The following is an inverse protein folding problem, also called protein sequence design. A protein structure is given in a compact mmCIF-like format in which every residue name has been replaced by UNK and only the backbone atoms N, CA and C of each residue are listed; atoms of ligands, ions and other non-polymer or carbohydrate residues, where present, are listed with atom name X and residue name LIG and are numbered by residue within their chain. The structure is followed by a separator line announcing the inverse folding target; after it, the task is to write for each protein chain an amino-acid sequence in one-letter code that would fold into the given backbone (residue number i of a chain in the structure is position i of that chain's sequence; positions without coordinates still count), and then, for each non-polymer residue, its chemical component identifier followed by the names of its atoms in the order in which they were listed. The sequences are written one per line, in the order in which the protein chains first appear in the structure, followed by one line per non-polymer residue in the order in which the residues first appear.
data_IF_140557018263
#
_entry.id   IF_140557018263
#
_cell.length_a   1.000
_cell.length_b   1.000
_cell.length_c   1.000
_cell.angle_alpha   90.00
_cell.angle_beta   90.00
_cell.angle_gamma   90.00
#
_symmetry.space_group_name_H-M   'P 1'
#
loop_
_entity.id
_entity.type
_entity.pdbx_description
1 polymer ?
#
# COMPACT_ATOMS: atom_id res chain seq x y z
N UNK A 1 -23.30 6.24 -5.55
CA UNK A 1 -22.31 7.22 -5.03
C UNK A 1 -22.01 8.61 -5.72
N UNK A 2 -22.92 8.96 -5.67
CA UNK A 2 -22.68 10.55 -7.18
C UNK A 2 -21.33 10.92 -7.86
N UNK A 3 -20.31 11.29 -7.09
CA UNK A 3 -18.94 10.91 -7.86
C UNK A 3 -18.31 10.22 -8.05
N UNK A 4 -18.40 8.42 -7.96
CA UNK A 4 -18.11 7.71 -8.68
C UNK A 4 -18.90 7.42 -10.18
N UNK A 5 -20.54 7.56 -10.09
CA UNK A 5 -21.57 7.92 -10.86
C UNK A 5 -20.92 8.39 -12.55
N UNK A 6 -20.38 10.04 -11.80
CA UNK A 6 -20.60 10.47 -12.86
C UNK A 6 -18.98 10.68 -13.13
N UNK A 7 -18.03 10.21 -12.73
CA UNK A 7 -16.56 9.52 -13.24
C UNK A 7 -16.85 8.04 -14.27
N UNK A 8 -18.18 7.23 -14.02
CA UNK A 8 -18.45 5.91 -14.73
C UNK A 8 -17.61 4.98 -13.82
N UNK A 9 -16.69 5.28 -12.72
CA UNK A 9 -16.44 4.43 -12.29
C UNK A 9 -17.40 3.44 -11.17
N UNK A 10 -18.49 3.61 -11.34
CA UNK A 10 -19.51 2.88 -9.80
C UNK A 10 -18.94 0.95 -10.38
N UNK A 11 -18.87 0.48 -9.73
CA UNK A 11 -18.97 -0.88 -9.60
C UNK A 11 -20.18 -1.50 -8.75
N UNK A 12 -20.34 -2.96 -8.92
CA UNK A 12 -21.12 -3.39 -8.02
C UNK A 12 -20.40 -3.76 -6.85
N UNK A 13 -20.35 -4.07 -5.37
CA UNK A 13 -19.90 -4.86 -4.70
C UNK A 13 -19.56 -6.15 -4.92
N UNK A 14 -18.11 -6.91 -5.30
CA UNK A 14 -17.77 -8.35 -5.34
C UNK A 14 -18.25 -9.13 -4.42
N UNK A 15 -18.51 -10.10 -4.86
CA UNK A 15 -19.24 -11.49 -4.20
C UNK A 15 -18.23 -12.72 -4.17
N UNK A 16 -17.45 -12.58 -5.32
CA UNK A 16 -16.73 -13.41 -5.55
C UNK A 16 -15.20 -13.01 -6.20
N UNK A 17 -14.22 -13.66 -5.42
CA UNK A 17 -12.51 -13.83 -5.54
C UNK A 17 -12.31 -13.17 -7.55
N UNK A 18 -13.19 -13.97 -8.22
CA UNK A 18 -12.86 -13.60 -9.85
C UNK A 18 -13.74 -11.91 -9.79
N UNK A 19 -14.80 -11.97 -9.74
CA UNK A 19 -15.45 -10.50 -9.83
C UNK A 19 -14.55 -9.24 -9.01
N UNK A 20 -13.97 -9.45 -8.12
CA UNK A 20 -13.04 -8.88 -7.24
C UNK A 20 -11.55 -8.52 -7.95
N UNK A 21 -11.09 -9.46 -8.28
CA UNK A 21 -10.15 -9.81 -9.30
C UNK A 21 -10.37 -9.12 -10.69
N UNK A 22 -11.89 -9.05 -11.45
CA UNK A 22 -12.18 -7.81 -12.69
C UNK A 22 -12.49 -6.57 -12.05
N UNK A 23 -12.83 -6.33 -11.29
CA UNK A 23 -12.23 -5.00 -10.85
C UNK A 23 -11.43 -4.14 -10.37
N UNK A 24 -10.59 -5.12 -9.74
CA UNK A 24 -8.82 -4.51 -9.16
C UNK A 24 -8.05 -4.48 -10.47
N UNK A 25 -8.41 -5.65 -11.89
CA UNK A 25 -7.91 -5.36 -12.73
C UNK A 25 -8.11 -4.36 -13.83
N UNK A 26 -9.62 -3.59 -13.33
CA UNK A 26 -10.07 -2.30 -14.17
C UNK A 26 -9.40 -1.17 -13.77
N UNK A 27 -9.32 -1.78 -12.30
CA UNK A 27 -8.72 -0.37 -11.54
C UNK A 27 -7.20 -0.02 -12.13
N UNK A 28 -6.72 -0.97 -11.77
CA UNK A 28 -4.86 -0.79 -12.17
C UNK A 28 -4.51 -0.42 -13.74
N UNK A 29 -5.26 -1.06 -14.59
CA UNK A 29 -5.34 -0.37 -15.72
C UNK A 29 -5.75 1.34 -16.08
N UNK A 30 -6.57 1.71 -15.10
CA UNK A 30 -7.77 3.02 -15.09
C UNK A 30 -6.15 3.53 -14.66
N UNK A 31 -5.50 3.10 -13.49
CA UNK A 31 -4.21 4.42 -12.84
C UNK A 31 -3.34 4.28 -13.47
N UNK A 32 -2.94 3.08 -13.92
CA UNK A 32 -1.39 2.80 -14.81
C UNK A 32 -0.28 3.01 -13.98
N UNK A 33 -0.59 1.88 -13.01
CA UNK A 33 0.27 1.29 -11.80
C UNK A 33 1.68 1.23 -12.23
N UNK A 34 2.61 1.68 -12.18
CA UNK A 34 3.98 1.44 -12.14
C UNK A 34 4.65 0.59 -11.33
N UNK A 35 4.02 -0.32 -10.54
CA UNK A 35 4.01 -1.73 -9.41
C UNK A 35 3.10 -2.70 -9.60
N UNK A 36 3.36 -3.59 -9.01
CA UNK A 36 2.37 -4.58 -9.04
C UNK A 36 1.30 -4.38 -8.14
N UNK A 37 0.23 -5.08 -8.62
CA UNK A 37 -1.07 -4.99 -7.60
C UNK A 37 -1.43 -6.33 -7.84
N UNK A 38 -2.02 -6.40 -6.19
CA UNK A 38 -2.55 -7.50 -5.46
C UNK A 38 -3.93 -7.91 -5.59
N UNK A 39 -4.70 -8.66 -5.46
CA UNK A 39 -5.79 -8.96 -4.86
C UNK A 39 -5.77 -9.47 -3.49
N UNK A 40 -6.76 -9.13 -2.79
CA UNK A 40 -7.00 -9.99 -0.89
C UNK A 40 -8.10 -10.56 -1.88
N UNK A 41 -8.05 -11.75 -0.77
CA UNK A 41 -9.37 -13.14 -0.61
C UNK A 41 -10.51 -12.06 -0.57
N UNK A 42 -11.37 -13.06 -0.98
CA UNK A 42 -13.00 -12.46 -0.91
C UNK A 42 -13.24 -11.92 0.36
N UNK A 43 -13.01 -12.45 1.92
CA UNK A 43 -12.80 -12.90 3.06
C UNK A 43 -12.22 -11.55 3.80
N UNK A 44 -11.53 -10.56 2.66
CA UNK A 44 -10.59 -9.37 3.00
C UNK A 44 -9.72 -9.77 4.58
N UNK A 45 -9.09 -10.85 4.39
CA UNK A 45 -7.65 -11.22 5.65
C UNK A 45 -6.92 -10.52 5.30
N UNK A 46 -6.09 -9.94 4.34
CA UNK A 46 -5.29 -8.79 4.38
C UNK A 46 -5.45 -7.66 4.52
N UNK A 47 -6.17 -7.07 4.57
CA UNK A 47 -7.36 -5.97 4.78
C UNK A 47 -7.76 -6.01 6.24
N UNK A 48 -7.93 -6.57 6.87
CA UNK A 48 -8.34 -6.89 8.36
C UNK A 48 -6.94 -6.68 9.15
N UNK A 49 -6.11 -7.81 8.80
CA UNK A 49 -4.79 -7.78 9.62
C UNK A 49 -3.89 -6.33 9.64
N UNK A 50 -4.10 -5.95 8.50
CA UNK A 50 -3.55 -4.34 7.90
C UNK A 50 -4.29 -2.94 8.35
N UNK A 51 -5.89 -3.29 8.32
CA UNK A 51 -6.41 -2.51 8.90
C UNK A 51 -6.54 -1.75 7.80
N UNK A 52 -6.28 -2.19 6.91
CA UNK A 52 -6.27 -1.65 5.20
C UNK A 52 -7.46 -0.28 4.43
N UNK A 53 -8.92 -0.12 5.33
CA UNK A 53 -9.95 0.22 5.13
C UNK A 53 -10.06 1.73 5.67
N UNK A 54 -10.32 2.92 4.55
CA UNK A 54 -10.48 2.69 3.47
C UNK A 54 -9.41 3.08 2.76
N UNK A 55 -8.07 3.48 3.56
CA UNK A 55 -6.91 3.55 2.54
C UNK A 55 -5.49 3.56 3.28
N UNK A 56 -4.41 2.41 3.35
CA UNK A 56 -3.43 2.87 4.27
C UNK A 56 -1.94 2.49 3.43
N UNK A 57 -0.85 2.92 4.13
CA UNK A 57 0.44 3.00 3.58
C UNK A 57 0.99 2.09 4.84
N UNK A 58 2.23 1.13 4.03
CA UNK A 58 2.72 0.40 5.53
C UNK A 58 4.60 0.74 4.20
N UNK A 59 5.45 1.09 5.00
CA UNK A 59 6.61 0.53 4.93
C UNK A 59 7.70 -0.50 5.99
N UNK A 60 7.69 -1.44 5.50
CA UNK A 60 8.63 -2.44 5.92
C UNK A 60 10.13 -2.34 5.95
N UNK A 61 10.93 -2.47 6.92
CA UNK A 61 12.43 -2.78 6.44
C UNK A 61 12.55 -3.90 5.45
N UNK A 62 14.40 -3.99 5.88
CA UNK A 62 14.85 -5.33 5.34
C UNK A 62 14.62 -6.52 6.32
N UNK A 63 14.28 -6.26 7.99
CA UNK A 63 14.03 -7.42 8.65
C UNK A 63 12.30 -7.94 8.72
N UNK A 64 11.65 -7.17 7.68
CA UNK A 64 10.15 -7.43 7.56
C UNK A 64 9.47 -6.89 8.78
N UNK A 65 10.04 -5.75 9.56
CA UNK A 65 9.47 -4.74 10.32
C UNK A 65 8.31 -3.99 10.03
N UNK A 66 7.08 -3.56 10.31
CA UNK A 66 6.84 -2.00 10.51
C UNK A 66 7.72 -0.90 10.54
N UNK A 67 8.29 -0.34 9.72
CA UNK A 67 8.93 1.08 9.64
C UNK A 67 7.90 2.27 9.60
N UNK A 68 6.95 2.29 9.03
CA UNK A 68 6.43 3.09 8.81
C UNK A 68 4.36 2.93 8.72
N UNK A 69 3.53 3.15 9.59
CA UNK A 69 2.27 3.10 9.46
C UNK A 69 1.46 4.61 9.70
N UNK A 70 0.60 4.97 8.27
CA UNK A 70 -0.07 6.40 8.44
C UNK A 70 -0.91 6.03 8.89
N UNK A 71 -2.10 7.18 9.24
CA UNK A 71 -2.77 7.45 9.86
C UNK A 71 -4.70 7.18 8.48
N UNK A 72 -5.57 6.43 9.43
CA UNK A 72 -6.36 5.67 8.55
C UNK A 72 -6.94 6.69 7.25
N UNK A 73 -7.34 6.50 6.31
CA UNK A 73 -7.97 7.33 4.82
C UNK A 73 -8.89 7.80 5.12
N UNK A 74 -9.60 8.77 4.45
CA UNK A 74 -9.27 9.62 3.17
C UNK A 74 -8.09 10.79 4.25
N UNK A 75 -8.25 10.95 5.20
CA UNK A 75 -7.44 12.13 5.62
C UNK A 75 -6.44 12.07 6.46
N UNK A 76 -6.31 10.74 6.74
CA UNK A 76 -4.82 10.26 7.09
C UNK A 76 -4.02 9.33 5.86
N UNK A 77 -4.52 9.38 4.66
CA UNK A 77 -4.34 9.17 3.33
C UNK A 77 -3.18 10.09 2.98
N UNK A 78 -1.80 10.12 3.24
CA UNK A 78 -0.89 11.52 3.13
C UNK A 78 0.53 10.43 2.66
N UNK A 79 0.73 10.99 0.77
CA UNK A 79 1.96 10.50 -0.26
C UNK A 79 3.24 10.67 0.90
N UNK A 80 3.09 11.88 0.60
CA UNK A 80 4.43 12.68 1.10
C UNK A 80 5.03 12.35 2.92
N UNK A 81 3.79 11.83 3.61
CA UNK A 81 4.66 10.96 5.15
C UNK A 81 5.22 9.83 4.58
N UNK A 82 4.27 8.75 3.76
CA UNK A 82 4.83 8.19 3.37
C UNK A 82 6.69 8.32 2.73
N UNK A 83 6.70 9.13 2.04
CA UNK A 83 7.55 9.48 0.73
C UNK A 83 8.96 10.22 2.08
N UNK A 84 8.99 10.98 2.87
CA UNK A 84 9.79 10.98 3.78
C UNK A 84 10.19 10.28 4.83
N UNK A 85 9.21 9.41 5.53
CA UNK A 85 9.62 7.83 5.84
C UNK A 85 10.36 7.11 5.06
N UNK A 86 10.26 6.97 3.54
CA UNK A 86 11.17 5.88 3.02
C UNK A 86 12.70 6.41 3.14
N UNK A 87 12.84 7.55 2.60
CA UNK A 87 13.97 8.59 2.36
C UNK A 87 14.88 8.32 4.15
N UNK A 88 14.24 8.63 5.31
CA UNK A 88 14.83 8.74 6.60
C UNK A 88 14.98 6.99 6.49
N UNK A 89 14.48 5.71 6.21
CA UNK A 89 14.28 4.66 6.43
C UNK A 89 15.85 4.08 5.70
N UNK A 90 15.87 4.68 4.11
CA UNK A 90 17.03 4.13 3.35
C UNK A 90 18.14 4.66 3.70
N UNK A 91 18.10 6.28 4.48
CA UNK A 91 19.38 6.83 5.39
C UNK A 91 20.10 5.83 6.50
N UNK A 92 18.86 5.51 7.18
CA UNK A 92 19.14 4.67 8.90
C UNK A 92 19.89 3.12 7.69
N UNK A 93 19.21 2.25 6.92
CA UNK A 93 19.90 1.35 6.91
C UNK A 93 21.28 1.62 5.99
N UNK A 94 21.41 2.55 5.16
CA UNK A 94 22.85 2.86 4.64
C UNK A 94 23.65 3.11 5.54
N UNK A 95 23.66 3.46 6.34
CA UNK A 95 24.35 4.08 7.67
C UNK A 95 25.11 2.65 8.18
N UNK A 96 23.88 1.82 8.71
CA UNK A 96 24.29 0.57 9.62
C UNK A 96 25.29 0.23 8.37
N UNK A 97 24.49 -0.13 7.27
CA UNK A 97 25.55 -1.20 6.14
C UNK A 97 26.46 -0.63 6.11
N UNK A 98 27.20 0.86 5.85
CA UNK A 98 28.11 1.30 6.19
C UNK A 98 29.25 1.01 7.22
N UNK A 99 28.94 1.04 8.65
CA UNK A 99 29.16 0.29 10.02
C UNK A 99 29.93 -0.94 10.00
N UNK A 100 29.07 -1.82 9.27
CA UNK A 100 29.21 -2.86 9.42
C UNK A 100 29.87 -3.45 8.60
N UNK A 101 30.15 -2.50 7.30
CA UNK A 101 31.37 -3.05 6.27
C UNK A 101 32.95 -2.15 6.78
N UNK A 102 32.57 -1.40 7.67
CA UNK A 102 34.12 -0.45 8.50
C UNK A 102 34.48 -1.71 9.53
N UNK A 103 33.34 -2.28 10.30
CA UNK A 103 33.67 -3.23 11.54
C UNK A 103 34.21 -4.48 11.23
N UNK A 104 34.03 -5.23 9.67
CA UNK A 104 34.08 -6.28 8.82
C UNK A 104 36.10 -6.30 9.13
N UNK A 105 36.65 -7.61 9.56
CA UNK A 105 38.09 -8.14 9.47
C UNK A 105 38.77 -8.34 8.29
#
# INVERSE_FOLDING_TARGET
MQSNDSVGVATAQPTTYEERAEVAGRCGKLLNLGFPMLVDTIDDAVGARYSGMPGRFYILDKAGKVAFKNARGPFGFKPAELEQSLILLLQAEGASDHQARADAP
#
